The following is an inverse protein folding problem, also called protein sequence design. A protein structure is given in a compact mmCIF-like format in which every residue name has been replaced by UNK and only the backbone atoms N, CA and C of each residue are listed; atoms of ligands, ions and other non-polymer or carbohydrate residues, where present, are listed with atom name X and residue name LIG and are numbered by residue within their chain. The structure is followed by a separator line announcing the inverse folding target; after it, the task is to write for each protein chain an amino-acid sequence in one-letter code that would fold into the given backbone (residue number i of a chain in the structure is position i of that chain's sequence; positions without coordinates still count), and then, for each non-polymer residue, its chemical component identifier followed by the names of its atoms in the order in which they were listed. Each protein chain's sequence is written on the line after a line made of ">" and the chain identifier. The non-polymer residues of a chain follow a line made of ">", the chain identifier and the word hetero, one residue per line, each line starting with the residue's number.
data_IF_433248900262
#
_entry.id   IF_433248900262
#
_cell.length_a   1.000
_cell.length_b   1.000
_cell.length_c   1.000
_cell.angle_alpha   90.00
_cell.angle_beta   90.00
_cell.angle_gamma   90.00
#
_symmetry.space_group_name_H-M   'P 1'
#
loop_
_entity.id
_entity.type
_entity.pdbx_description
1 polymer ?
#
# COMPACT_ATOMS: atom_id res chain seq x y z
N UNK A 1 8.56 5.12 -16.07
CA UNK A 1 7.59 4.87 -15.15
C UNK A 1 7.52 4.23 -14.04
N UNK A 2 7.31 5.48 -12.83
CA UNK A 2 7.55 4.95 -11.86
C UNK A 2 6.88 3.75 -10.86
N UNK A 3 7.18 2.76 -10.41
CA UNK A 3 6.42 2.12 -9.75
C UNK A 3 5.45 2.73 -8.72
N UNK A 4 5.83 3.86 -8.06
CA UNK A 4 4.92 4.64 -7.62
C UNK A 4 3.87 5.26 -8.08
N UNK A 5 4.18 5.89 -9.73
CA UNK A 5 3.12 6.18 -10.36
C UNK A 5 1.57 4.90 -10.71
N UNK A 6 2.58 3.67 -10.85
CA UNK A 6 1.82 2.73 -11.04
C UNK A 6 0.66 2.39 -10.03
N UNK A 7 0.97 2.38 -8.86
CA UNK A 7 0.26 1.74 -7.96
C UNK A 7 -0.73 3.20 -7.81
N UNK A 8 -0.25 4.35 -7.79
CA UNK A 8 -0.89 5.51 -7.24
C UNK A 8 -2.36 5.37 -8.75
N UNK A 9 -2.06 5.22 -9.92
CA UNK A 9 -2.70 4.78 -11.11
C UNK A 9 -3.79 3.83 -10.73
N UNK A 10 -3.14 2.88 -10.11
CA UNK A 10 -4.24 1.85 -10.13
C UNK A 10 -5.23 1.84 -8.92
N UNK A 11 -4.96 2.72 -7.56
CA UNK A 11 -5.57 2.76 -6.82
C UNK A 11 -6.45 4.47 -7.06
N UNK A 12 -6.47 4.90 -7.76
CA UNK A 12 -7.23 5.30 -8.74
C UNK A 12 -8.33 5.08 -9.32
N UNK A 13 -8.19 4.02 -10.34
CA UNK A 13 -8.90 3.56 -11.24
C UNK A 13 -9.78 2.34 -10.45
N UNK A 14 -9.50 1.99 -8.98
CA UNK A 14 -10.50 1.29 -8.06
C UNK A 14 -11.79 1.79 -8.33
N UNK A 15 -12.77 1.38 -7.56
CA UNK A 15 -13.99 1.60 -7.33
C UNK A 15 -14.28 1.94 -5.95
N UNK A 16 -15.20 3.10 -5.90
CA UNK A 16 -14.96 3.58 -4.20
C UNK A 16 -15.78 2.30 -3.23
N UNK A 17 -14.97 2.24 -2.34
CA UNK A 17 -15.38 0.74 -1.10
C UNK A 17 -14.67 -0.44 -1.88
N UNK A 18 -13.94 -0.30 -3.01
CA UNK A 18 -12.92 -1.17 -3.35
C UNK A 18 -11.59 -1.84 -2.59
N UNK A 19 -11.90 -3.02 -2.12
CA UNK A 19 -10.46 -3.59 -1.34
C UNK A 19 -9.33 -4.03 -2.29
N UNK A 20 -8.08 -3.24 -2.46
CA UNK A 20 -6.90 -3.81 -3.11
C UNK A 20 -5.49 -4.43 -2.51
N UNK A 21 -5.35 -5.47 -2.16
CA UNK A 21 -4.37 -6.16 -1.52
C UNK A 21 -2.91 -5.96 -2.40
N UNK A 22 -1.72 -5.38 -1.97
CA UNK A 22 -0.86 -5.44 -2.77
C UNK A 22 0.56 -5.82 -1.45
N UNK A 23 1.03 -6.93 -1.98
CA UNK A 23 2.67 -7.12 -2.12
C UNK A 23 3.58 -7.11 -1.99
N UNK A 24 4.96 -7.28 -1.19
CA UNK A 24 6.10 -7.06 -2.08
C UNK A 24 6.27 -8.27 -3.28
N UNK A 25 5.76 -9.29 -2.51
CA UNK A 25 5.94 -10.54 -3.89
C UNK A 25 5.24 -9.83 -5.17
N UNK A 26 4.27 -9.56 -5.07
CA UNK A 26 3.31 -8.98 -6.62
C UNK A 26 4.20 -7.91 -7.18
N UNK A 27 4.75 -6.88 -6.25
CA UNK A 27 5.51 -6.07 -6.80
C UNK A 27 7.28 -6.93 -7.21
N UNK A 28 7.34 -7.68 -7.06
CA UNK A 28 9.10 -7.85 -7.39
C UNK A 28 9.83 -7.13 -6.92
N UNK A 29 9.63 -6.51 -5.28
CA UNK A 29 10.30 -5.95 -4.69
C UNK A 29 11.26 -6.27 -3.35
N UNK A 30 11.88 -5.62 -2.95
CA UNK A 30 12.08 -5.81 -1.44
C UNK A 30 11.41 -5.40 -0.08
N UNK A 31 11.49 -6.35 0.58
CA UNK A 31 10.94 -5.82 1.97
C UNK A 31 11.07 -4.48 2.31
N UNK A 32 12.10 -3.82 2.06
CA UNK A 32 12.71 -2.30 2.35
C UNK A 32 12.26 -2.00 1.16
N UNK A 33 11.74 -2.01 0.56
CA UNK A 33 11.30 -0.81 -0.45
C UNK A 33 10.17 -0.64 -0.07
N UNK A 34 9.42 -1.87 0.29
CA UNK A 34 7.88 -1.99 0.22
C UNK A 34 7.56 -1.60 1.42
N UNK A 35 8.61 -1.36 2.54
CA UNK A 35 8.15 -0.62 4.04
C UNK A 35 8.21 0.85 3.42
N UNK A 36 8.87 1.40 2.35
CA UNK A 36 8.89 2.54 2.20
C UNK A 36 7.89 3.00 1.95
N UNK A 37 7.84 2.46 0.29
CA UNK A 37 6.19 2.52 -0.02
C UNK A 37 4.87 2.29 0.97
N UNK A 38 4.78 1.94 1.19
CA UNK A 38 4.00 1.45 2.72
C UNK A 38 3.29 2.18 3.50
N UNK A 39 4.92 2.87 4.05
CA UNK A 39 4.96 4.61 4.54
C UNK A 39 4.44 5.86 3.83
N UNK A 40 4.99 5.61 3.06
CA UNK A 40 4.92 6.75 1.70
C UNK A 40 2.97 6.76 1.39
N UNK A 41 2.05 5.50 1.13
CA UNK A 41 1.06 5.46 0.96
C UNK A 41 0.01 5.70 2.29
N UNK A 42 1.00 5.30 3.18
CA UNK A 42 0.02 5.78 4.59
C UNK A 42 -0.03 6.91 4.42
N UNK A 43 1.14 7.85 4.41
CA UNK A 43 1.20 9.58 4.42
C UNK A 43 -0.37 9.76 3.46
N UNK A 44 -0.14 9.61 2.33
CA UNK A 44 -0.67 9.61 1.33
C UNK A 44 -2.41 9.90 1.68
N UNK A 45 -2.32 8.67 1.79
CA UNK A 45 -3.65 7.74 2.86
C UNK A 45 -4.70 9.43 3.69
N UNK A 46 -3.80 10.04 4.30
CA UNK A 46 -4.31 11.00 4.99
C UNK A 46 -4.78 12.20 4.09
N UNK A 47 -4.41 12.16 3.18
CA UNK A 47 -5.24 13.34 2.35
C UNK A 47 -6.61 13.01 1.86
N UNK A 48 -7.20 11.62 1.94
CA UNK A 48 -8.91 11.48 2.45
C UNK A 48 -9.09 10.59 1.33
N UNK A 49 -8.54 9.98 0.24
CA UNK A 49 -8.77 9.55 -1.33
C UNK A 49 -8.86 8.31 -1.30
N UNK A 50 -8.17 7.45 -0.13
CA UNK A 50 -8.06 5.87 0.19
C UNK A 50 -7.61 5.83 1.95
N UNK A 51 -7.75 4.89 2.15
CA UNK A 51 -7.47 4.43 3.69
C UNK A 51 -6.26 3.11 3.06
N UNK A 52 -5.28 2.74 4.69
CA UNK A 52 -3.96 1.08 4.55
C UNK A 52 -4.86 0.87 5.38
N UNK A 53 -5.42 -0.70 5.42
CA UNK A 53 -5.06 -1.52 6.38
C UNK A 53 -3.93 -2.32 6.62
N UNK A 54 -3.12 -2.40 7.21
CA UNK A 54 -1.92 -2.93 7.16
C UNK A 54 -1.97 -3.97 8.68
N UNK A 55 -1.72 -5.07 8.13
CA UNK A 55 -1.81 -6.11 8.98
C UNK A 55 -0.26 -5.99 9.50
N UNK A 56 -0.22 -5.17 10.48
CA UNK A 56 1.20 -4.94 11.88
C UNK A 56 1.18 -6.26 12.52
N UNK A 57 2.65 -6.93 12.30
CA UNK A 57 2.80 -8.21 12.47
C UNK A 57 2.48 -7.66 14.31
N UNK A 58 1.99 -8.57 14.86
CA UNK A 58 2.27 -8.34 16.47
C UNK A 58 4.01 -7.86 17.17
N UNK A 59 4.83 -8.06 16.48
CA UNK A 59 6.20 -7.86 16.68
C UNK A 59 6.53 -6.80 15.69
N UNK A 60 7.07 -5.97 16.56
CA UNK A 60 7.74 -4.90 15.69
C UNK A 60 9.01 -5.03 15.09
N UNK A 61 9.63 -5.86 15.03
CA UNK A 61 10.24 -6.38 13.90
C UNK A 61 10.02 -7.12 12.63
N UNK A 62 8.91 -7.23 12.33
CA UNK A 62 8.78 -8.00 11.05
C UNK A 62 8.22 -6.87 10.53
N UNK A 63 8.77 -6.08 9.48
CA UNK A 63 8.18 -4.90 8.42
C UNK A 63 6.87 -6.27 7.78
N UNK A 64 5.72 -5.41 7.48
CA UNK A 64 4.61 -6.27 6.68
C UNK A 64 5.18 -6.21 5.20
N UNK A 65 4.76 -6.94 4.73
CA UNK A 65 5.04 -7.80 3.17
C UNK A 65 3.86 -7.24 2.46
N UNK A 66 2.26 -6.66 2.94
CA UNK A 66 1.31 -7.03 2.67
C UNK A 66 0.40 -5.77 3.41
N UNK A 67 -0.19 -4.74 2.04
CA UNK A 67 -0.84 -3.64 2.69
C UNK A 67 -2.36 -3.64 1.72
N UNK A 68 -3.51 -3.26 2.48
CA UNK A 68 -4.72 -3.27 1.81
C UNK A 68 -5.07 -1.92 1.38
N UNK A 69 -5.57 -1.60 0.61
CA UNK A 69 -5.60 -0.43 0.06
C UNK A 69 -7.42 -0.09 0.07
N UNK A 70 -8.15 0.67 0.58
CA UNK A 70 -9.72 0.74 0.56
C UNK A 70 -9.65 2.12 0.09
N UNK A 71 -10.60 2.42 -1.46
CA UNK A 71 -10.75 3.78 -2.03
C UNK A 71 -12.09 4.17 -1.40
N UNK A 72 -12.13 5.63 -1.06
CA UNK A 72 -13.14 6.18 -0.62
C UNK A 72 -13.66 7.11 -1.39
#
# INVERSE_FOLDING_TARGET
>A
MDMLDQISEQIAVLDSGEKWTLSAQDLLISRADFHSISVFLSLESEKGFFSIEQDLPKKQWFQPTEITITKH
#
